data_IF_886712004716
#
_entry.id   IF_886712004716
#
_cell.length_a   1.000
_cell.length_b   1.000
_cell.length_c   1.000
_cell.angle_alpha   90.00
_cell.angle_beta   90.00
_cell.angle_gamma   90.00
#
_symmetry.space_group_name_H-M   'P 1'
#
loop_
_entity.id
_entity.type
_entity.pdbx_description
1 polymer ?
#
# COMPACT_ATOMS: atom_id res chain seq x y z
N UNK A 1 0.15 -29.55 -7.35
CA UNK A 1 -0.34 -28.35 -7.76
C UNK A 1 0.70 -27.43 -8.69
N UNK A 2 0.85 -27.10 -9.99
CA UNK A 2 2.05 -26.63 -10.60
C UNK A 2 2.37 -25.11 -9.65
N UNK A 3 3.75 -24.58 -9.40
CA UNK A 3 4.11 -22.99 -8.91
C UNK A 3 3.55 -21.92 -9.39
N UNK A 4 3.40 -22.29 -10.62
CA UNK A 4 2.44 -21.19 -11.89
C UNK A 4 1.15 -21.19 -11.79
N UNK A 5 0.42 -21.74 -10.95
CA UNK A 5 -1.29 -22.04 -10.66
C UNK A 5 -1.08 -21.53 -9.20
N UNK A 6 -0.58 -22.07 -8.34
CA UNK A 6 -0.27 -21.29 -6.95
C UNK A 6 -0.26 -19.81 -6.90
N UNK A 7 1.13 -19.37 -7.72
CA UNK A 7 1.10 -18.12 -7.64
C UNK A 7 0.16 -16.85 -8.66
N UNK A 8 -0.95 -17.78 -9.46
CA UNK A 8 -1.88 -16.99 -10.12
C UNK A 8 -2.85 -17.37 -8.88
N UNK A 9 -3.65 -17.85 -7.66
CA UNK A 9 -4.29 -18.07 -6.89
C UNK A 9 -3.72 -16.59 -5.96
N UNK A 10 -2.40 -17.15 -5.46
CA UNK A 10 -1.92 -15.68 -4.90
C UNK A 10 -2.08 -14.40 -5.19
N UNK A 11 -1.78 -14.19 -6.15
CA UNK A 11 -2.08 -12.80 -6.90
C UNK A 11 -3.63 -12.66 -6.92
N UNK A 12 -4.50 -13.64 -7.69
CA UNK A 12 -6.09 -13.02 -7.66
C UNK A 12 -6.47 -12.88 -6.50
N UNK A 13 -6.44 -14.01 -5.23
CA UNK A 13 -7.09 -13.93 -3.96
C UNK A 13 -6.73 -13.71 -3.20
N UNK A 14 -5.31 -14.19 -3.13
CA UNK A 14 -4.58 -13.53 -2.04
C UNK A 14 -4.00 -12.41 -1.18
N UNK A 15 -3.56 -11.92 -2.44
CA UNK A 15 -3.01 -10.75 -2.46
C UNK A 15 -4.26 -9.50 -1.73
N UNK A 16 -5.23 -9.49 -2.98
CA UNK A 16 -6.15 -8.39 -2.28
C UNK A 16 -6.82 -8.49 -0.80
N UNK A 17 -6.66 -10.43 -0.60
CA UNK A 17 -7.33 -10.20 0.61
C UNK A 17 -6.60 -10.06 1.75
N UNK A 18 -5.35 -9.86 1.55
CA UNK A 18 -4.14 -9.35 2.53
C UNK A 18 -4.05 -8.25 2.28
N UNK A 19 -3.80 -7.14 1.40
CA UNK A 19 -4.18 -5.54 0.85
C UNK A 19 -5.24 -5.10 1.67
N UNK A 20 -6.54 -6.15 2.23
CA UNK A 20 -7.73 -5.14 2.76
C UNK A 20 -7.63 -4.12 3.13
N UNK A 21 -8.16 -2.87 3.19
CA UNK A 21 -8.21 -1.32 3.81
C UNK A 21 -6.61 -1.26 3.60
N UNK A 22 -5.71 -1.76 3.18
CA UNK A 22 -4.77 -1.15 3.31
C UNK A 22 -4.21 0.56 2.61
N UNK A 23 -5.08 0.41 1.53
CA UNK A 23 -5.34 1.74 1.10
C UNK A 23 -5.74 3.12 2.21
N UNK A 24 -6.23 3.10 3.42
CA UNK A 24 -6.46 3.77 4.07
C UNK A 24 -5.45 3.87 5.35
N UNK A 25 -3.91 3.19 5.17
CA UNK A 25 -3.46 2.90 6.45
C UNK A 25 -1.99 3.90 6.03
N UNK A 26 -1.45 4.36 7.19
CA UNK A 26 0.13 5.04 7.32
C UNK A 26 0.82 3.56 7.28
N UNK A 27 2.04 3.93 6.24
CA UNK A 27 3.34 2.72 6.13
C UNK A 27 4.27 3.09 6.92
N UNK A 28 4.06 2.62 8.08
CA UNK A 28 5.03 2.57 8.90
C UNK A 28 6.21 1.57 8.59
N UNK A 29 7.34 1.57 9.20
CA UNK A 29 8.33 0.23 8.84
C UNK A 29 7.76 -0.91 9.61
N UNK A 30 6.70 -0.80 10.86
CA UNK A 30 6.47 -1.90 11.41
C UNK A 30 5.25 -2.51 10.34
N UNK A 31 4.24 -1.99 9.67
CA UNK A 31 3.16 -2.60 8.90
C UNK A 31 4.28 -2.55 7.44
N UNK A 32 4.70 -1.71 7.44
CA UNK A 32 5.85 -2.27 5.90
C UNK A 32 6.25 -4.32 6.45
N UNK A 33 7.00 -4.04 7.66
CA UNK A 33 7.46 -5.26 7.72
C UNK A 33 6.09 -6.27 7.96
N UNK A 34 5.28 -6.13 8.40
CA UNK A 34 4.35 -7.62 8.73
C UNK A 34 3.33 -7.69 7.21
N UNK A 35 3.38 -6.70 6.32
CA UNK A 35 3.35 -7.08 5.14
C UNK A 35 3.94 -8.08 3.91
N UNK A 36 5.19 -7.72 4.39
CA UNK A 36 6.42 -8.19 3.53
C UNK A 36 6.55 -9.54 4.63
N UNK A 37 6.42 -9.94 5.64
CA UNK A 37 6.85 -11.10 6.22
C UNK A 37 5.86 -12.10 6.37
N UNK A 38 4.02 -11.40 5.81
CA UNK A 38 2.88 -12.15 5.53
C UNK A 38 3.55 -13.27 4.36
N UNK A 39 3.46 -12.27 3.11
CA UNK A 39 4.04 -12.64 2.02
C UNK A 39 5.02 -14.02 1.80
N UNK A 40 6.06 -13.28 2.48
CA UNK A 40 6.57 -14.51 2.71
C UNK A 40 6.85 -15.73 3.24
N UNK A 41 5.71 -15.96 4.29
CA UNK A 41 5.12 -17.39 4.61
C UNK A 41 4.79 -17.58 4.03
N UNK A 42 3.57 -17.15 3.16
CA UNK A 42 2.99 -17.89 1.93
C UNK A 42 3.52 -18.12 0.85
N UNK A 43 4.73 -17.38 0.60
CA UNK A 43 5.71 -18.08 -0.51
C UNK A 43 6.76 -19.02 -0.51
N UNK A 44 6.69 -19.52 0.81
CA UNK A 44 7.31 -20.45 1.41
C UNK A 44 6.38 -21.67 1.32
N UNK A 45 5.21 -21.20 1.63
CA UNK A 45 4.35 -22.18 1.83
C UNK A 45 4.19 -22.71 0.42
N UNK A 46 3.71 -22.02 -0.35
CA UNK A 46 3.19 -22.28 -1.83
C UNK A 46 4.18 -23.64 -2.27
N UNK A 47 5.74 -23.25 -1.61
CA UNK A 47 7.22 -23.92 -2.24
C UNK A 47 7.34 -25.06 -1.29
N UNK A 48 6.57 -25.24 -0.36
CA UNK A 48 6.60 -26.28 0.88
C UNK A 48 8.20 -26.07 1.31
N UNK A 49 8.66 -25.15 1.72
CA UNK A 49 9.97 -24.43 2.51
C UNK A 49 9.81 -24.44 3.51
N UNK A 50 10.90 -25.47 4.35
CA UNK A 50 10.46 -25.01 6.15
C UNK A 50 11.92 -24.42 6.40
N UNK A 51 11.54 -23.64 7.52
CA UNK A 51 12.49 -22.32 7.96
C UNK A 51 13.60 -23.01 8.16
N UNK A 52 14.12 -24.37 8.57
CA UNK A 52 15.18 -25.17 8.90
C UNK A 52 16.11 -24.89 7.18
N UNK A 53 15.37 -24.80 6.16
CA UNK A 53 16.53 -24.89 4.90
C UNK A 53 17.13 -23.52 5.27
N UNK A 54 16.66 -22.50 5.61
CA UNK A 54 17.94 -21.10 5.58
C UNK A 54 17.70 -20.69 4.35
N UNK A 55 16.90 -21.29 3.17
CA UNK A 55 16.68 -20.52 2.25
C UNK A 55 16.35 -18.94 2.40
N UNK A 56 17.04 -18.05 1.25
CA UNK A 56 16.97 -16.49 1.36
C UNK A 56 15.36 -16.44 0.91
N UNK A 57 14.61 -15.57 1.10
CA UNK A 57 13.92 -14.50 0.57
C UNK A 57 13.67 -14.05 -0.95
N UNK A 58 14.83 -13.58 -1.38
CA UNK A 58 15.36 -13.34 -2.67
C UNK A 58 15.16 -14.09 -3.82
N UNK A 59 15.50 -15.54 -3.39
CA UNK A 59 15.56 -16.60 -3.74
C UNK A 59 14.40 -17.08 -4.32
N UNK A 60 13.46 -17.53 -3.35
CA UNK A 60 12.31 -17.55 -3.03
C UNK A 60 11.43 -16.79 -4.06
N UNK A 61 12.08 -15.54 -4.17
CA UNK A 61 11.19 -14.67 -5.17
C UNK A 61 11.12 -14.92 -6.54
N UNK A 62 12.78 -15.20 -6.76
CA UNK A 62 13.05 -15.00 -8.01
C UNK A 62 12.48 -16.45 -8.76
N UNK A 63 12.15 -17.43 -7.88
CA UNK A 63 11.30 -18.95 -8.39
C UNK A 63 9.70 -18.67 -8.34
N UNK A 64 9.03 -17.69 -7.71
CA UNK A 64 7.67 -17.33 -7.54
C UNK A 64 7.22 -16.25 -8.15
N UNK A 65 8.07 -15.86 -8.73
CA UNK A 65 7.72 -14.07 -9.46
C UNK A 65 6.38 -13.81 -9.10
N UNK A 66 6.22 -13.79 -8.04
CA UNK A 66 4.64 -13.35 -7.43
C UNK A 66 4.52 -11.97 -7.30
N UNK A 67 3.83 -11.20 -7.55
CA UNK A 67 3.72 -9.67 -7.66
C UNK A 67 4.05 -9.00 -5.71
N UNK A 68 4.55 -7.97 -6.51
CA UNK A 68 5.11 -7.40 -4.29
C UNK A 68 3.67 -7.27 -3.79
N UNK A 69 3.61 -7.40 -2.84
CA UNK A 69 2.31 -7.50 -1.70
C UNK A 69 1.96 -5.86 -1.02
N UNK A 70 3.98 -5.23 -0.64
CA UNK A 70 3.66 -4.23 -0.52
C UNK A 70 3.14 -3.17 -1.69
N UNK A 71 4.02 -3.16 -2.89
CA UNK A 71 3.91 -2.68 -3.65
C UNK A 71 1.95 -2.54 -4.46
N UNK A 72 1.84 -3.44 -4.43
CA UNK A 72 0.14 -3.64 -4.24
C UNK A 72 -0.19 -3.14 -3.65
N UNK A 73 -0.01 -2.78 -2.58
CA UNK A 73 -0.51 -1.88 -1.80
C UNK A 73 -0.59 -0.48 -1.21
N UNK A 74 0.39 0.29 -1.82
CA UNK A 74 1.28 1.22 -2.29
C UNK A 74 0.21 1.98 -3.41
N UNK A 75 0.34 0.94 -4.29
CA UNK A 75 -0.60 1.00 -5.62
C UNK A 75 -2.10 1.49 -5.39
N UNK A 76 -2.49 0.52 -4.52
CA UNK A 76 -4.40 0.94 -3.97
C UNK A 76 -4.02 2.07 -3.09
N UNK A 77 -3.09 2.62 -2.52
CA UNK A 77 -3.28 3.78 -1.78
C UNK A 77 -3.49 4.96 -2.36
N UNK A 78 -2.67 4.97 -3.26
CA UNK A 78 -2.38 5.99 -4.58
C UNK A 78 -3.64 5.94 -5.16
N UNK A 79 -3.91 5.19 -5.73
CA UNK A 79 -5.20 4.87 -6.41
C UNK A 79 -6.66 5.40 -5.76
N UNK A 80 -6.58 5.04 -4.44
CA UNK A 80 -7.46 5.32 -3.15
C UNK A 80 -7.80 7.32 -3.31
N UNK A 81 -6.40 7.59 -3.46
CA UNK A 81 -6.08 9.41 -2.85
C UNK A 81 -6.15 9.69 -3.89
N UNK A 82 -6.29 9.50 -5.44
CA UNK A 82 -6.31 10.21 -6.11
C UNK A 82 -8.23 9.92 -6.54
N UNK A 83 -8.96 8.90 -6.23
CA UNK A 83 -10.14 8.71 -6.57
C UNK A 83 -11.04 9.38 -5.57
N UNK A 84 -10.64 9.55 -3.87
CA UNK A 84 -11.02 10.39 -2.85
C UNK A 84 -11.11 12.21 -3.02
N UNK A 85 -9.64 12.64 -4.11
CA UNK A 85 -9.65 13.85 -4.53
C UNK A 85 -10.33 14.24 -5.36
N UNK A 86 -11.15 13.35 -6.04
CA UNK A 86 -11.99 13.71 -7.19
C UNK A 86 -13.57 13.21 -6.59
N UNK A 87 -13.55 12.82 -5.36
CA UNK A 87 -15.21 13.11 -5.04
C UNK A 87 -15.77 14.08 -4.40
N UNK A 88 -16.87 14.52 -5.17
CA UNK A 88 -17.36 15.99 -5.17
C UNK A 88 -18.91 15.79 -4.46
N UNK A 89 -18.61 14.47 -3.45
CA UNK A 89 -20.01 14.21 -2.76
C UNK A 89 -19.51 14.63 -1.39
N UNK A 90 -20.10 15.17 -0.52
CA UNK A 90 -20.13 15.48 0.86
C UNK A 90 -20.10 13.94 1.91
N UNK A 91 -19.98 12.77 1.33
CA UNK A 91 -19.94 11.50 2.30
C UNK A 91 -18.83 12.04 2.72
N UNK A 92 -19.13 11.00 4.24
CA UNK A 92 -17.53 10.85 4.89
C UNK A 92 -16.90 10.94 4.97
N UNK A 93 -16.33 10.10 3.54
CA UNK A 93 -15.15 9.85 3.50
C UNK A 93 -14.59 11.25 2.80
N UNK A 94 -14.85 12.32 1.96
CA UNK A 94 -14.87 13.32 1.51
C UNK A 94 -14.32 14.09 2.51
N UNK A 95 -15.34 14.27 3.47
CA UNK A 95 -15.14 15.12 5.00
C UNK A 95 -13.85 15.22 5.76
N UNK A 96 -13.78 13.44 6.34
CA UNK A 96 -12.93 13.62 7.10
C UNK A 96 -11.43 13.59 6.32
N UNK A 97 -10.82 13.18 4.79
CA UNK A 97 -10.09 13.58 4.24
C UNK A 97 -9.37 15.06 4.14
N UNK A 98 -10.57 16.02 4.04
CA UNK A 98 -10.53 17.07 3.58
C UNK A 98 -9.59 17.60 5.40
N UNK A 99 -10.13 17.40 6.44
CA UNK A 99 -10.64 17.38 8.10
C UNK A 99 -8.77 17.92 8.26
N UNK A 100 -8.95 18.86 8.41
CA UNK A 100 -7.00 19.41 8.89
C UNK A 100 -7.21 19.40 10.75
N UNK A 101 -8.44 18.73 11.09
CA UNK A 101 -8.27 18.54 12.92
C UNK A 101 -8.49 20.07 13.46
N UNK A 102 -8.89 19.71 14.89
CA UNK A 102 -9.82 21.26 15.46
C UNK A 102 -8.47 22.19 15.59
N UNK A 103 -8.58 23.73 15.23
CA UNK A 103 -7.60 24.60 15.82
C UNK A 103 -6.40 24.69 16.81
N UNK A 104 -5.56 24.96 16.63
CA UNK A 104 -4.04 24.91 17.35
C UNK A 104 -3.45 23.72 17.53
N UNK A 105 -2.49 23.57 18.20
CA UNK A 105 -1.58 22.53 18.63
C UNK A 105 -2.24 21.08 18.90
N UNK A 106 -1.05 20.07 18.46
CA UNK A 106 -1.54 18.65 18.95
C UNK A 106 -1.11 18.84 20.13
N UNK A 107 -2.27 18.01 21.12
CA UNK A 107 -1.27 17.71 22.54
C UNK A 107 -0.48 16.40 22.19
N UNK A 108 0.77 16.30 22.72
CA UNK A 108 1.74 15.35 22.96
C UNK A 108 1.05 13.87 23.24
N UNK A 109 1.44 12.88 22.12
CA UNK A 109 0.88 11.77 22.40
C UNK A 109 0.35 10.97 20.81
N UNK A 110 0.28 12.17 20.33
CA UNK A 110 -0.90 11.49 18.92
C UNK A 110 0.22 11.55 17.69
N UNK A 111 0.12 9.94 17.14
CA UNK A 111 1.31 9.67 16.20
C UNK A 111 1.25 10.94 15.75
N UNK A 112 2.57 11.49 14.74
CA UNK A 112 3.23 12.89 14.27
C UNK A 112 2.82 12.91 12.99
N UNK A 113 2.59 11.42 11.96
CA UNK A 113 2.73 11.48 11.07
C UNK A 113 1.18 10.92 10.57
N UNK A 114 0.57 11.53 9.61
CA UNK A 114 -0.94 11.11 9.01
C UNK A 114 -1.01 10.46 7.84
N UNK A 115 -1.46 10.14 7.28
CA UNK A 115 -2.42 9.03 6.29
C UNK A 115 -1.93 10.05 4.97
N UNK A 116 -1.53 11.25 4.55
CA UNK A 116 -1.93 12.24 3.56
C UNK A 116 -0.15 13.11 3.43
N UNK A 117 0.31 12.59 4.85
CA UNK A 117 1.82 13.41 4.63
C UNK A 117 2.52 12.33 3.96
N UNK A 118 2.66 10.82 3.46
CA UNK A 118 2.83 10.41 2.27
C UNK A 118 2.78 10.60 1.37
N UNK A 119 1.51 10.96 0.84
CA UNK A 119 1.08 11.61 -0.46
C UNK A 119 1.64 13.26 -0.70
N UNK A 120 1.80 13.53 -0.03
CA UNK A 120 2.01 15.65 0.35
C UNK A 120 4.00 14.73 -0.44
N UNK A 121 4.55 14.35 0.49
CA UNK A 121 5.90 14.33 0.24
C UNK A 121 6.26 13.75 -1.44
N UNK A 122 5.35 13.34 -2.36
CA UNK A 122 5.15 13.15 -3.69
C UNK A 122 4.12 13.91 -4.51
N UNK A 123 3.31 14.48 -4.14
CA UNK A 123 2.82 15.48 -4.77
C UNK A 123 2.42 16.71 -4.14
N UNK A 124 2.88 16.40 -3.47
CA UNK A 124 3.31 18.39 -2.88
C UNK A 124 1.89 18.66 -1.93
N UNK A 125 1.90 19.76 -1.05
CA UNK A 125 0.56 19.85 -0.16
C UNK A 125 -0.76 20.03 -1.30
N UNK A 126 -0.45 20.58 -2.67
CA UNK A 126 -1.91 20.49 -3.06
C UNK A 126 -2.09 19.36 -3.97
N UNK A 127 -1.61 18.39 -3.35
CA UNK A 127 -2.28 17.08 -4.08
C UNK A 127 -3.50 16.69 -4.10
N UNK A 128 -4.56 17.31 -3.58
CA UNK A 128 -6.05 16.85 -4.50
C UNK A 128 -6.25 17.91 -5.54
N UNK A 129 -5.71 18.89 -5.66
CA UNK A 129 -5.65 19.71 -7.46
C UNK A 129 -4.70 18.43 -7.82
N UNK A 130 -3.45 18.18 -7.74
CA UNK A 130 -3.00 17.49 -8.75
C UNK A 130 -3.11 16.58 -9.23
N UNK A 131 -4.46 15.47 -8.22
CA UNK A 131 -4.94 14.30 -8.30
C UNK A 131 -6.09 14.80 -9.26
N UNK A 132 -6.54 16.02 -9.70
CA UNK A 132 -7.54 16.04 -10.72
C UNK A 132 -7.24 15.45 -12.11
N UNK A 133 -5.66 15.49 -12.41
CA UNK A 133 -5.43 15.19 -13.37
C UNK A 133 -5.35 14.05 -13.48
N UNK A 134 -5.61 12.83 -14.58
CA UNK A 134 -5.75 11.71 -14.16
C UNK A 134 -4.08 11.56 -14.83
N UNK A 135 -3.80 11.87 -15.68
CA UNK A 135 -2.28 11.26 -16.03
C UNK A 135 -1.58 11.96 -15.39
N UNK A 136 -1.43 12.80 -14.97
CA UNK A 136 0.04 13.76 -14.08
C UNK A 136 -0.19 12.82 -12.89
N UNK A 137 -1.30 12.06 -12.36
CA UNK A 137 -1.64 11.38 -11.39
C UNK A 137 -1.08 10.24 -11.65
N UNK A 138 -1.00 9.62 -12.64
CA UNK A 138 -0.64 8.51 -12.87
C UNK A 138 0.94 8.06 -12.84
N UNK A 139 1.34 9.72 -13.75
CA UNK A 139 2.93 9.43 -13.80
C UNK A 139 3.80 9.24 -12.24
N UNK A 140 3.02 10.14 -11.29
CA UNK A 140 3.53 9.98 -9.68
C UNK A 140 3.06 8.97 -9.34
N UNK A 141 2.74 7.34 -9.81
CA UNK A 141 2.35 6.40 -9.15
C UNK A 141 3.82 5.80 -8.78
N UNK A 142 4.45 5.82 -9.74
CA UNK A 142 5.64 4.90 -9.95
C UNK A 142 6.72 5.62 -8.90
N UNK A 143 6.94 6.96 -8.81
CA UNK A 143 7.80 7.15 -7.54
C UNK A 143 7.02 7.51 -6.07
N UNK A 144 5.49 7.21 -6.02
CA UNK A 144 5.16 6.61 -4.36
C UNK A 144 5.15 5.17 -4.14
N UNK A 145 5.17 4.29 -5.00
CA UNK A 145 5.27 2.58 -4.93
C UNK A 145 6.77 2.30 -4.58
N UNK A 146 7.77 2.58 -5.73
CA UNK A 146 8.82 2.11 -5.35
C UNK A 146 10.06 3.22 -4.73
N UNK A 147 9.59 4.03 -3.69
CA UNK A 147 10.51 4.58 -2.91
C UNK A 147 10.59 3.87 -1.86
#
# INVERSE_FOLDING_TARGET
MPVNIKTKVMTSCLLPCLTYACQTWKYTSKIKNKITTCQHGIERSMLNIKKIQKIRHNNIRKITKAKDALNYAKKLKWKWAGHVARLEDDRWTSRITKWKGPYGKRLQGRPHTRWEDEIIKIAGPCWPQVAQDRDVWNSLEEAFTFN
#
